data_IF_876749760542
#
_entry.id   IF_876749760542
#
_cell.length_a   1.000
_cell.length_b   1.000
_cell.length_c   1.000
_cell.angle_alpha   90.00
_cell.angle_beta   90.00
_cell.angle_gamma   90.00
#
_symmetry.space_group_name_H-M   'P 1'
#
loop_
_entity.id
_entity.type
_entity.pdbx_description
1 polymer ?
#
# COMPACT_ATOMS: atom_id res chain seq x y z
N UNK A 1 14.24 -26.07 -23.16
CA UNK A 1 13.11 -25.08 -23.27
C UNK A 1 12.75 -23.80 -23.20
N UNK A 2 13.80 -23.45 -22.19
CA UNK A 2 13.95 -22.04 -22.04
C UNK A 2 14.98 -20.92 -22.51
N UNK A 3 16.01 -21.49 -23.15
CA UNK A 3 17.02 -20.92 -23.16
C UNK A 3 16.46 -20.79 -25.08
N UNK A 4 15.75 -21.89 -25.64
CA UNK A 4 15.51 -22.19 -27.31
C UNK A 4 14.28 -20.87 -27.60
N UNK A 5 13.58 -20.60 -26.24
CA UNK A 5 12.41 -20.00 -26.78
C UNK A 5 12.86 -18.27 -26.66
N UNK A 6 13.89 -18.14 -26.07
CA UNK A 6 14.62 -16.59 -25.70
C UNK A 6 15.28 -16.38 -26.87
N UNK A 7 16.11 -17.56 -27.27
CA UNK A 7 17.38 -17.30 -28.73
C UNK A 7 15.90 -16.86 -30.34
N UNK A 8 14.48 -17.91 -29.95
CA UNK A 8 13.88 -18.09 -31.32
C UNK A 8 13.36 -15.99 -31.43
N UNK A 9 12.32 -16.20 -30.02
CA UNK A 9 11.99 -14.78 -29.58
C UNK A 9 12.86 -13.01 -30.19
N UNK A 10 14.29 -13.53 -29.60
CA UNK A 10 15.01 -12.34 -30.23
C UNK A 10 15.35 -12.41 -31.96
N UNK A 11 15.60 -13.52 -32.10
CA UNK A 11 15.27 -13.85 -33.50
C UNK A 11 14.79 -13.19 -34.41
N UNK A 12 13.61 -13.68 -34.26
CA UNK A 12 11.93 -12.89 -34.29
C UNK A 12 12.16 -11.34 -34.51
N UNK A 13 12.17 -10.52 -33.45
CA UNK A 13 12.43 -9.11 -33.13
C UNK A 13 13.47 -8.48 -33.94
N UNK A 14 14.50 -8.74 -34.39
CA UNK A 14 15.52 -8.82 -35.09
C UNK A 14 15.29 -8.44 -36.84
N UNK A 15 14.40 -9.55 -36.88
CA UNK A 15 13.94 -9.82 -38.47
C UNK A 15 12.77 -8.57 -38.43
N UNK A 16 12.03 -8.74 -37.80
CA UNK A 16 10.58 -7.25 -37.81
C UNK A 16 11.18 -5.84 -37.74
N UNK A 17 12.76 -5.73 -37.00
CA UNK A 17 12.91 -4.46 -37.19
C UNK A 17 14.07 -4.55 -38.66
N UNK A 18 14.94 -5.21 -38.83
CA UNK A 18 14.88 -5.37 -40.01
C UNK A 18 13.93 -4.74 -41.50
N UNK A 19 12.87 -5.22 -41.48
CA UNK A 19 11.89 -5.33 -42.25
C UNK A 19 11.73 -4.06 -42.24
N UNK A 20 11.22 -3.71 -41.08
CA UNK A 20 11.00 -1.88 -41.30
C UNK A 20 11.80 -1.02 -41.43
N UNK A 21 12.78 -1.60 -41.02
CA UNK A 21 14.56 -0.25 -41.73
C UNK A 21 14.58 -0.86 -42.95
N UNK A 22 14.64 -2.03 -43.79
CA UNK A 22 14.76 -1.91 -45.39
C UNK A 22 13.25 -1.45 -46.02
N UNK A 23 12.08 -0.65 -45.39
CA UNK A 23 11.26 -0.03 -46.09
C UNK A 23 11.79 1.35 -47.29
N UNK A 24 11.32 0.84 -48.29
CA UNK A 24 12.21 1.86 -49.40
C UNK A 24 11.44 3.55 -49.44
N UNK A 25 10.24 3.23 -49.08
CA UNK A 25 9.53 4.89 -49.45
C UNK A 25 8.12 4.80 -48.41
N UNK A 26 7.52 5.99 -48.19
CA UNK A 26 6.44 6.22 -47.25
C UNK A 26 5.21 5.13 -47.34
N UNK A 27 4.95 4.75 -48.45
CA UNK A 27 3.53 3.98 -48.99
C UNK A 27 4.34 2.37 -47.98
N UNK A 28 5.51 1.91 -48.94
CA UNK A 28 5.92 0.39 -47.91
C UNK A 28 5.47 0.43 -46.50
N UNK A 29 5.75 1.27 -46.03
CA UNK A 29 6.26 1.98 -44.46
C UNK A 29 4.38 1.63 -44.12
N UNK A 30 3.64 2.25 -44.61
CA UNK A 30 2.08 2.60 -44.47
C UNK A 30 1.68 0.92 -44.30
N UNK A 31 1.60 0.76 -45.52
CA UNK A 31 1.78 -1.10 -45.31
C UNK A 31 1.75 -1.81 -44.59
N UNK A 32 3.15 -1.74 -44.01
CA UNK A 32 3.56 -2.23 -42.66
C UNK A 32 2.94 -2.08 -41.50
N UNK A 33 2.78 -0.74 -41.34
CA UNK A 33 2.32 0.24 -40.30
C UNK A 33 0.50 -0.63 -40.19
N UNK A 34 0.15 -0.45 -41.11
CA UNK A 34 -1.27 -0.93 -41.33
C UNK A 34 -1.64 -2.33 -41.14
N UNK A 35 -0.43 -3.12 -41.04
CA UNK A 35 -0.48 -4.79 -41.08
C UNK A 35 -0.20 -5.37 -39.51
N UNK A 36 0.68 -4.32 -38.74
CA UNK A 36 1.05 -4.31 -37.75
C UNK A 36 0.12 -3.93 -36.59
N UNK A 37 -0.67 -2.83 -37.04
CA UNK A 37 -1.91 -2.07 -36.30
C UNK A 37 -2.98 -2.97 -36.20
N UNK A 38 -3.16 -3.98 -37.41
CA UNK A 38 -4.47 -4.90 -37.27
C UNK A 38 -3.84 -6.22 -37.01
N UNK A 39 -2.32 -6.85 -36.67
CA UNK A 39 -2.12 -8.06 -36.26
C UNK A 39 -1.70 -8.17 -34.88
N UNK A 40 -1.27 -6.87 -34.41
CA UNK A 40 -0.38 -6.66 -33.31
C UNK A 40 -1.06 -6.13 -32.00
N UNK A 41 -1.14 -4.63 -33.05
CA UNK A 41 -1.70 -3.43 -32.35
C UNK A 41 -2.99 -3.44 -31.72
N UNK A 42 -4.17 -4.12 -32.19
CA UNK A 42 -5.25 -4.04 -31.97
C UNK A 42 -5.57 -5.24 -31.20
N UNK A 43 -5.15 -6.23 -31.24
CA UNK A 43 -5.06 -7.64 -30.33
C UNK A 43 -4.83 -7.45 -28.77
N UNK A 44 -3.80 -6.70 -28.83
CA UNK A 44 -2.56 -6.07 -27.86
C UNK A 44 -4.06 -5.09 -27.17
N UNK A 45 -4.86 -4.42 -27.81
CA UNK A 45 -5.66 -2.87 -27.20
C UNK A 45 -6.88 -4.33 -26.36
N UNK A 46 -7.12 -5.15 -27.35
CA UNK A 46 -8.25 -5.96 -26.90
C UNK A 46 -7.88 -6.82 -25.19
N UNK A 47 -6.57 -7.42 -25.18
CA UNK A 47 -6.32 -8.20 -24.28
C UNK A 47 -6.23 -6.97 -23.35
N UNK A 48 -5.73 -5.92 -22.96
CA UNK A 48 -5.78 -4.91 -22.09
C UNK A 48 -7.17 -4.49 -21.20
N UNK A 49 -8.01 -4.35 -22.84
CA UNK A 49 -9.40 -4.12 -22.49
C UNK A 49 -10.08 -4.96 -21.77
N UNK A 50 -9.61 -6.36 -22.09
CA UNK A 50 -10.23 -7.52 -20.84
C UNK A 50 -9.96 -7.31 -19.56
N UNK A 51 -8.17 -7.06 -19.68
CA UNK A 51 -7.64 -7.25 -18.06
C UNK A 51 -8.55 -6.55 -17.40
N UNK A 52 -8.76 -5.47 -17.86
CA UNK A 52 -9.06 -4.35 -16.75
C UNK A 52 -10.37 -4.67 -16.52
N UNK A 53 -11.51 -4.72 -17.18
CA UNK A 53 -13.00 -5.54 -17.26
C UNK A 53 -12.86 -6.80 -16.26
N UNK A 54 -11.91 -7.95 -16.01
CA UNK A 54 -11.62 -8.72 -14.74
C UNK A 54 -11.27 -7.91 -14.06
N UNK A 55 -10.42 -7.28 -14.13
CA UNK A 55 -9.93 -6.57 -12.68
C UNK A 55 -11.26 -5.56 -12.03
N UNK A 56 -11.77 -5.12 -13.04
CA UNK A 56 -13.21 -4.68 -12.26
C UNK A 56 -14.33 -5.64 -11.85
N UNK A 57 -14.24 -6.61 -12.28
CA UNK A 57 -15.39 -7.53 -11.88
C UNK A 57 -14.78 -8.11 -10.84
N UNK A 58 -13.32 -8.27 -10.76
CA UNK A 58 -13.15 -8.90 -9.25
C UNK A 58 -13.21 -7.79 -8.07
N UNK A 59 -12.94 -6.72 -8.53
CA UNK A 59 -13.02 -5.60 -6.84
C UNK A 59 -14.37 -5.80 -6.53
N UNK A 60 -15.46 -5.72 -7.86
CA UNK A 60 -17.02 -5.51 -7.17
C UNK A 60 -17.28 -6.77 -6.65
N UNK A 61 -17.02 -8.05 -7.13
CA UNK A 61 -17.08 -8.84 -6.83
C UNK A 61 -16.49 -9.41 -4.83
N UNK A 62 -15.53 -9.15 -4.88
CA UNK A 62 -14.86 -8.57 -3.90
C UNK A 62 -15.40 -7.71 -2.76
N UNK A 63 -15.97 -6.74 -3.13
CA UNK A 63 -16.27 -5.73 -2.45
C UNK A 63 -18.01 -6.73 -1.97
N UNK A 64 -18.81 -7.38 -2.78
CA UNK A 64 -19.91 -7.31 -3.03
C UNK A 64 -19.74 -8.96 -1.40
N UNK A 65 -18.83 -9.71 -1.43
CA UNK A 65 -18.79 -11.04 -1.00
C UNK A 65 -18.17 -10.61 0.97
N UNK A 66 -17.35 -9.22 0.85
CA UNK A 66 -17.06 -8.79 2.43
C UNK A 66 -18.41 -8.00 2.66
N UNK A 67 -18.73 -7.07 2.09
CA UNK A 67 -20.25 -6.69 2.16
C UNK A 67 -21.43 -8.28 3.12
N UNK A 68 -21.11 -8.86 2.30
CA UNK A 68 -22.96 -9.55 3.11
C UNK A 68 -21.71 -10.26 3.42
N UNK A 69 -20.81 -11.11 4.00
CA UNK A 69 -20.13 -11.55 4.87
C UNK A 69 -19.93 -11.26 6.04
N UNK A 70 -19.93 -9.70 6.39
CA UNK A 70 -19.87 -9.20 7.21
C UNK A 70 -21.48 -8.72 8.14
N UNK A 71 -22.24 -8.62 7.03
CA UNK A 71 -23.99 -8.69 7.62
C UNK A 71 -23.84 -10.17 8.29
N UNK A 72 -23.72 -10.89 7.85
CA UNK A 72 -24.74 -12.46 7.83
C UNK A 72 -23.06 -12.86 9.10
N UNK A 73 -22.34 -12.56 9.27
CA UNK A 73 -21.87 -12.62 10.66
C UNK A 73 -22.01 -11.88 11.80
N UNK A 74 -22.68 -10.53 11.63
CA UNK A 74 -23.23 -9.84 12.32
C UNK A 74 -24.65 -10.31 12.99
N UNK A 75 -25.55 -10.89 11.83
CA UNK A 75 -26.91 -12.16 12.07
C UNK A 75 -26.11 -13.08 13.20
N UNK A 76 -25.21 -13.90 12.64
CA UNK A 76 -24.81 -15.27 13.47
C UNK A 76 -24.68 -14.65 15.03
N UNK A 77 -23.85 -13.47 15.56
CA UNK A 77 -24.21 -12.90 16.71
C UNK A 77 -24.92 -13.07 17.37
N UNK A 78 -26.14 -12.13 16.25
CA UNK A 78 -27.39 -11.68 16.81
C UNK A 78 -27.83 -13.66 17.52
N UNK A 79 -28.20 -14.19 16.57
CA UNK A 79 -28.24 -15.90 16.77
C UNK A 79 -27.99 -16.36 18.08
N UNK A 80 -26.06 -15.98 18.33
CA UNK A 80 -25.93 -16.55 19.96
C UNK A 80 -26.29 -16.04 20.52
N UNK A 81 -26.27 -14.54 20.63
CA UNK A 81 -27.24 -13.57 21.68
C UNK A 81 -28.25 -14.13 22.53
N UNK A 82 -29.55 -14.00 21.25
CA UNK A 82 -30.56 -14.95 21.54
C UNK A 82 -30.49 -16.56 21.99
N UNK A 83 -29.72 -17.14 21.52
CA UNK A 83 -29.73 -18.44 21.77
C UNK A 83 -28.80 -19.02 23.50
N UNK A 84 -27.90 -18.06 23.81
CA UNK A 84 -27.31 -17.39 25.40
C UNK A 84 -28.32 -17.24 25.92
N UNK A 85 -29.39 -16.07 25.67
CA UNK A 85 -30.89 -16.03 26.43
C UNK A 85 -31.62 -17.27 26.79
N UNK A 86 -31.95 -17.61 25.81
CA UNK A 86 -33.03 -19.08 25.79
C UNK A 86 -32.29 -20.35 26.62
N UNK A 87 -30.99 -20.51 26.60
CA UNK A 87 -30.18 -21.58 27.22
C UNK A 87 -30.10 -21.13 28.23
N UNK A 88 -30.00 -20.10 29.11
CA UNK A 88 -30.25 -20.00 30.41
C UNK A 88 -32.18 -19.69 30.81
N UNK A 89 -32.98 -19.71 30.01
CA UNK A 89 -34.02 -20.06 31.28
C UNK A 89 -34.51 -21.39 31.39
N UNK A 90 -34.99 -21.17 32.48
CA UNK A 90 -35.30 -22.70 33.06
C UNK A 90 -36.28 -23.18 32.83
N UNK A 91 -37.30 -22.51 32.47
CA UNK A 91 -38.48 -23.26 31.60
C UNK A 91 -38.24 -24.20 30.47
N UNK A 92 -37.00 -23.72 29.37
CA UNK A 92 -36.81 -24.32 28.43
C UNK A 92 -35.72 -25.77 28.44
N UNK A 93 -36.14 -26.29 29.88
CA UNK A 93 -35.42 -27.71 30.05
C UNK A 93 -35.70 -28.44 29.27
N UNK A 94 -36.89 -29.16 28.54
CA UNK A 94 -37.19 -30.46 27.61
C UNK A 94 -36.81 -29.55 25.85
N UNK A 95 -36.55 -28.40 25.99
CA UNK A 95 -35.34 -28.28 24.46
C UNK A 95 -33.88 -27.95 24.34
N UNK A 96 -33.13 -27.95 25.81
CA UNK A 96 -31.99 -28.50 25.78
C UNK A 96 -31.06 -28.70 24.58
N UNK A 97 -31.64 -29.85 24.18
CA UNK A 97 -30.66 -30.64 23.20
C UNK A 97 -31.02 -29.96 22.01
N UNK A 98 -32.37 -29.41 21.28
CA UNK A 98 -32.73 -28.53 20.35
C UNK A 98 -31.99 -27.52 20.29
N UNK A 99 -31.49 -26.50 21.62
CA UNK A 99 -30.90 -25.57 21.91
C UNK A 99 -28.79 -25.90 21.38
N UNK A 100 -29.29 -27.32 21.86
CA UNK A 100 -26.98 -27.37 21.95
C UNK A 100 -27.22 -27.85 20.53
N UNK A 101 -27.98 -28.65 19.50
CA UNK A 101 -27.99 -28.78 18.08
C UNK A 101 -28.00 -27.35 16.99
N UNK A 102 -28.62 -26.28 17.34
CA UNK A 102 -28.76 -24.84 16.93
C UNK A 102 -26.84 -24.30 17.22
N UNK A 103 -26.59 -24.91 18.43
CA UNK A 103 -25.47 -23.96 18.65
C UNK A 103 -23.86 -24.72 18.17
N UNK A 104 -24.23 -25.69 17.60
CA UNK A 104 -23.59 -26.10 17.10
C UNK A 104 -23.06 -26.02 15.64
N UNK A 105 -24.54 -26.12 15.17
CA UNK A 105 -24.88 -25.56 13.72
C UNK A 105 -24.16 -24.06 13.34
N UNK A 106 -24.50 -23.25 14.38
CA UNK A 106 -24.03 -21.48 14.29
C UNK A 106 -22.76 -21.68 14.82
N UNK A 107 -21.91 -22.49 15.15
CA UNK A 107 -20.39 -22.47 15.57
C UNK A 107 -19.74 -22.90 14.11
N UNK A 108 -20.42 -24.08 13.49
CA UNK A 108 -20.34 -24.34 12.45
C UNK A 108 -19.96 -23.60 11.33
N UNK A 109 -21.21 -22.58 11.40
CA UNK A 109 -21.39 -21.31 10.40
C UNK A 109 -20.72 -20.31 10.50
N UNK A 110 -20.22 -19.82 11.61
CA UNK A 110 -18.99 -18.94 12.07
C UNK A 110 -17.60 -19.18 11.75
N UNK A 111 -17.13 -20.64 11.86
CA UNK A 111 -16.20 -21.02 11.60
C UNK A 111 -15.76 -20.85 9.60
N UNK A 112 -16.95 -21.61 8.74
CA UNK A 112 -16.77 -20.94 7.39
C UNK A 112 -16.40 -19.75 6.83
N UNK A 113 -17.83 -19.04 7.79
CA UNK A 113 -17.55 -17.53 7.01
C UNK A 113 -16.29 -17.28 7.62
N UNK A 114 -15.47 -17.44 8.97
CA UNK A 114 -14.22 -17.27 8.90
C UNK A 114 -13.10 -17.78 8.17
N UNK A 115 -13.07 -19.00 7.55
CA UNK A 115 -12.61 -19.19 6.42
C UNK A 115 -12.65 -18.51 5.42
N UNK A 116 -13.89 -18.37 4.99
CA UNK A 116 -13.89 -17.27 3.36
C UNK A 116 -13.33 -15.57 3.93
N UNK A 117 -13.47 -15.34 4.97
CA UNK A 117 -13.05 -14.58 5.32
C UNK A 117 -11.39 -14.01 5.23
N UNK A 118 -10.66 -15.34 5.43
CA UNK A 118 -9.16 -15.48 5.52
C UNK A 118 -8.71 -15.40 3.69
N UNK A 119 -9.77 -15.67 2.93
CA UNK A 119 -9.48 -15.25 2.07
C UNK A 119 -9.72 -13.96 1.10
N UNK A 120 -10.39 -13.05 1.85
CA UNK A 120 -9.90 -11.61 1.71
C UNK A 120 -8.84 -10.97 2.22
N UNK A 121 -8.69 -9.56 1.29
CA UNK A 121 -7.81 -9.21 1.79
C UNK A 121 -8.49 -8.80 2.55
N UNK A 122 -7.61 -8.01 3.93
CA UNK A 122 -7.88 -7.51 5.01
C UNK A 122 -7.36 -6.30 5.25
N UNK A 123 -8.13 -5.27 5.87
CA UNK A 123 -7.92 -3.70 5.98
C UNK A 123 -6.31 -3.80 6.78
N UNK A 124 -5.22 -3.21 6.59
CA UNK A 124 -4.22 -3.31 7.39
C UNK A 124 -4.71 -2.31 8.45
N UNK A 125 -3.31 -2.97 9.88
CA UNK A 125 -3.47 -2.77 11.08
C UNK A 125 -3.49 -0.76 11.18
N UNK A 126 -3.56 0.25 11.51
CA UNK A 126 -3.57 1.82 11.98
C UNK A 126 -2.45 2.09 11.82
N UNK A 127 -1.38 1.13 11.82
CA UNK A 127 0.06 1.64 12.04
C UNK A 127 0.31 1.23 10.49
N UNK A 128 0.14 -0.22 10.14
CA UNK A 128 0.74 -0.21 8.76
C UNK A 128 0.14 0.19 7.58
N UNK A 129 -1.26 1.35 7.72
CA UNK A 129 -1.45 1.65 6.67
C UNK A 129 -1.07 3.43 7.50
N UNK A 130 -0.68 3.62 8.50
CA UNK A 130 0.18 5.05 8.64
C UNK A 130 1.24 4.83 8.00
N UNK A 131 2.24 4.00 7.97
CA UNK A 131 2.92 3.66 7.34
C UNK A 131 3.29 3.67 6.00
N UNK A 132 2.50 2.89 4.99
CA UNK A 132 2.31 2.63 3.50
C UNK A 132 1.11 3.25 2.92
N UNK A 133 -0.03 3.91 3.63
CA UNK A 133 -1.35 4.48 3.00
C UNK A 133 -2.28 3.01 3.00
N UNK A 134 -2.98 3.56 2.33
CA UNK A 134 -4.04 2.18 1.80
C UNK A 134 -3.12 1.61 0.49
N UNK A 135 -3.34 0.42 0.87
CA UNK A 135 -2.13 -0.61 0.47
C UNK A 135 -2.88 -1.35 -0.36
N UNK A 136 -2.98 -0.75 -1.97
CA UNK A 136 -2.93 -1.32 -2.80
C UNK A 136 -1.99 -1.19 -3.49
N UNK A 137 -0.90 -2.36 -3.27
CA UNK A 137 0.61 -2.28 -3.78
C UNK A 137 0.77 -2.62 -5.28
N UNK A 138 -0.30 -3.33 -5.89
CA UNK A 138 0.10 -4.17 -6.97
C UNK A 138 -0.64 -3.55 -8.32
N UNK A 139 -1.40 -2.38 -8.45
CA UNK A 139 -1.83 -1.83 -9.72
C UNK A 139 -1.90 -0.18 -9.94
N UNK A 140 -1.37 -0.12 -11.52
CA UNK A 140 -0.98 0.75 -12.40
C UNK A 140 -1.69 1.51 -12.02
N UNK A 141 -3.50 1.20 -12.27
CA UNK A 141 -4.35 2.19 -12.23
C UNK A 141 -4.78 2.65 -11.15
N UNK A 142 -4.53 2.21 -10.05
CA UNK A 142 -4.61 2.53 -8.61
C UNK A 142 -3.87 3.73 -7.94
N UNK A 143 -2.64 4.14 -8.89
CA UNK A 143 -1.47 5.06 -8.62
C UNK A 143 -1.78 6.15 -8.10
N UNK A 144 -2.99 6.88 -9.00
CA UNK A 144 -3.28 7.92 -8.50
C UNK A 144 -3.99 8.16 -6.90
N UNK A 145 -4.90 6.97 -6.45
CA UNK A 145 -5.50 6.94 -5.13
C UNK A 145 -4.43 7.00 -4.76
N UNK A 146 -3.45 6.28 -4.46
CA UNK A 146 -2.30 5.72 -3.87
C UNK A 146 -1.65 6.94 -3.34
N UNK A 147 -0.78 7.68 -4.84
CA UNK A 147 -0.72 9.20 -4.94
C UNK A 147 -1.06 10.40 -3.67
N UNK A 148 -2.50 10.13 -4.16
CA UNK A 148 -3.31 10.78 -3.15
C UNK A 148 -3.24 10.92 -1.68
N UNK A 149 -3.61 9.38 -1.53
CA UNK A 149 -2.89 9.32 0.14
C UNK A 149 -1.55 9.38 0.63
N UNK A 150 -0.57 8.87 -0.43
CA UNK A 150 0.63 9.76 -0.18
C UNK A 150 0.48 10.87 0.69
N UNK A 151 0.46 11.67 -0.49
CA UNK A 151 0.31 13.83 -0.52
C UNK A 151 -0.25 14.07 0.67
N UNK A 152 -1.58 13.15 1.03
CA UNK A 152 -2.47 13.53 2.73
C UNK A 152 -1.52 13.04 3.94
N UNK A 153 -0.92 11.94 3.66
CA UNK A 153 0.06 11.81 4.15
C UNK A 153 1.70 11.98 4.95
N UNK A 154 1.65 12.77 3.82
CA UNK A 154 3.07 13.60 3.61
C UNK A 154 3.04 14.92 4.11
N UNK A 155 1.51 15.41 3.74
CA UNK A 155 1.49 17.01 4.49
C UNK A 155 0.78 16.55 5.64
N UNK A 156 -0.20 15.78 6.84
CA UNK A 156 0.31 15.80 7.93
C UNK A 156 1.20 15.83 8.54
N UNK A 157 2.18 14.67 8.29
CA UNK A 157 3.38 14.48 8.66
C UNK A 157 4.43 15.76 8.56
N UNK A 158 4.64 16.45 7.69
CA UNK A 158 5.20 17.51 7.78
C UNK A 158 4.79 18.48 8.47
N UNK A 159 3.00 18.74 8.89
CA UNK A 159 2.37 19.81 9.62
C UNK A 159 3.25 19.06 11.48
N UNK A 160 2.98 18.12 11.22
CA UNK A 160 3.15 17.38 12.78
C UNK A 160 4.64 17.65 13.25
N UNK A 161 5.39 17.02 12.21
CA UNK A 161 7.08 17.82 12.22
C UNK A 161 7.46 19.32 12.38
N UNK A 162 6.76 20.40 12.19
CA UNK A 162 7.04 21.72 12.46
C UNK A 162 6.53 21.77 13.68
N UNK A 163 5.14 21.20 14.23
CA UNK A 163 4.20 21.29 15.64
C UNK A 163 5.53 20.88 16.63
N UNK A 164 6.27 19.78 16.62
CA UNK A 164 7.22 18.90 17.05
C UNK A 164 8.20 19.74 17.40
N UNK A 165 8.82 20.37 16.25
CA UNK A 165 9.91 21.18 16.25
C UNK A 165 10.03 22.49 17.14
N UNK A 166 8.71 23.34 16.78
CA UNK A 166 8.09 24.47 17.75
C UNK A 166 8.21 24.29 18.69
N UNK A 167 7.76 23.04 19.45
CA UNK A 167 7.75 22.42 20.65
C UNK A 167 9.03 22.15 21.60
N UNK A 168 10.20 21.69 20.67
CA UNK A 168 11.49 21.70 21.06
C UNK A 168 12.30 23.26 20.78
N UNK A 169 11.32 24.16 20.44
CA UNK A 169 12.45 25.60 20.43
C UNK A 169 12.04 25.96 21.87
N UNK A 170 10.41 25.90 22.13
CA UNK A 170 9.79 26.86 23.16
C UNK A 170 10.58 25.56 24.87
N UNK A 171 10.19 24.72 24.68
CA UNK A 171 10.32 23.69 25.74
C UNK A 171 12.14 23.51 26.26
N UNK A 172 12.74 24.31 25.94
CA UNK A 172 14.37 24.14 26.42
C UNK A 172 14.74 23.58 27.25
N UNK A 173 15.77 22.95 27.24
CA UNK A 173 16.44 21.75 26.15
C UNK A 173 16.71 20.18 27.02
N UNK A 174 15.22 20.28 27.07
CA UNK A 174 15.06 18.56 27.83
C UNK A 174 15.03 17.40 26.94
N UNK A 175 16.17 16.56 26.82
CA UNK A 175 16.76 15.91 26.13
C UNK A 175 16.12 15.01 25.28
N UNK A 176 14.90 14.92 26.33
CA UNK A 176 13.61 13.69 26.35
C UNK A 176 12.86 14.02 24.63
N UNK A 177 12.63 15.14 25.05
CA UNK A 177 11.62 15.97 23.34
C UNK A 177 13.08 16.15 22.50
N UNK A 178 13.74 16.16 22.32
CA UNK A 178 14.63 15.57 20.96
C UNK A 178 14.92 14.69 21.03
N UNK A 179 14.96 13.59 22.00
CA UNK A 179 14.78 11.95 21.17
C UNK A 179 13.46 11.78 20.85
N UNK A 180 12.39 12.11 21.39
CA UNK A 180 11.09 12.09 20.68
C UNK A 180 10.63 12.87 19.08
N UNK A 181 11.27 13.57 19.22
CA UNK A 181 11.29 14.68 17.86
C UNK A 181 12.16 13.90 16.87
N UNK A 182 13.47 13.33 17.28
CA UNK A 182 14.49 12.54 16.46
C UNK A 182 13.71 11.29 16.06
N UNK A 183 12.95 10.35 16.82
CA UNK A 183 12.16 9.13 16.88
C UNK A 183 11.40 9.87 15.72
N UNK A 184 10.46 10.48 16.14
CA UNK A 184 9.37 10.95 14.86
C UNK A 184 10.08 11.53 13.09
N UNK A 185 11.12 12.05 13.27
CA UNK A 185 11.30 12.16 12.18
C UNK A 185 12.21 10.92 11.32
N UNK A 186 12.91 10.02 12.15
CA UNK A 186 13.32 8.94 11.72
C UNK A 186 11.91 7.74 11.26
N UNK A 187 10.72 7.60 12.06
CA UNK A 187 9.78 7.00 11.59
C UNK A 187 9.06 7.95 10.52
N UNK A 188 9.15 8.89 10.14
CA UNK A 188 8.45 9.95 8.84
C UNK A 188 9.02 9.58 7.71
N UNK A 189 10.56 9.53 7.49
CA UNK A 189 11.99 9.38 6.62
C UNK A 189 11.76 8.14 6.27
N UNK A 190 11.46 7.02 6.96
CA UNK A 190 11.56 5.71 7.05
C UNK A 190 9.99 5.57 6.53
N UNK A 191 9.29 6.04 6.73
CA UNK A 191 7.47 5.59 6.23
C UNK A 191 7.49 6.66 4.46
N UNK A 192 7.85 7.60 4.52
CA UNK A 192 8.11 8.19 2.95
C UNK A 192 8.83 7.50 2.28
N UNK A 193 10.02 6.79 2.84
CA UNK A 193 11.10 6.38 1.43
C UNK A 193 10.06 4.86 1.45
N UNK A 194 9.92 4.25 2.13
CA UNK A 194 8.86 2.99 1.76
C UNK A 194 7.65 3.14 0.59
N UNK A 195 7.18 4.36 1.21
CA UNK A 195 5.70 4.70 0.05
C UNK A 195 6.44 5.11 -1.42
N UNK A 196 7.44 5.65 -1.21
CA UNK A 196 8.21 6.37 -2.30
C UNK A 196 8.96 5.15 -3.10
N UNK A 197 9.57 4.20 -2.63
CA UNK A 197 9.51 2.78 -3.50
C UNK A 197 8.75 2.29 -3.84
N UNK A 198 7.97 2.04 -3.31
CA UNK A 198 6.31 1.83 -4.06
C UNK A 198 5.72 2.20 -5.08
N UNK A 199 5.70 3.49 -5.23
CA UNK A 199 5.60 4.70 -6.04
C UNK A 199 6.69 4.69 -7.39
N UNK A 200 7.75 4.34 -6.88
CA UNK A 200 8.53 3.91 -8.09
C UNK A 200 8.90 2.48 -8.74
N UNK A 201 8.41 1.45 -7.80
CA UNK A 201 7.68 0.39 -8.73
C UNK A 201 6.71 0.63 -9.30
N UNK A 202 5.62 1.77 -9.13
CA UNK A 202 4.39 1.16 -9.98
C UNK A 202 4.38 2.38 -11.07
N UNK A 203 6.05 2.97 -11.30
CA UNK A 203 6.26 3.65 -12.81
C UNK A 203 6.23 5.09 -12.14
N UNK A 204 6.25 5.30 -10.76
CA UNK A 204 6.32 6.89 -10.71
C UNK A 204 8.17 7.30 -11.01
N UNK A 205 8.43 8.39 -11.24
CA UNK A 205 9.23 9.59 -11.66
C UNK A 205 9.70 9.69 -10.54
N UNK A 206 10.39 8.85 -9.47
CA UNK A 206 11.03 9.88 -8.46
C UNK A 206 12.93 10.11 -8.70
N UNK A 207 13.22 11.08 -8.05
CA UNK A 207 14.56 10.98 -8.52
C UNK A 207 15.13 10.30 -7.55
N UNK A 208 16.45 9.89 -8.37
CA UNK A 208 17.03 9.12 -6.86
C UNK A 208 17.87 9.70 -6.21
N UNK A 209 18.36 11.10 -6.36
CA UNK A 209 18.88 11.70 -5.42
C UNK A 209 17.86 12.17 -4.34
N UNK A 210 16.60 12.72 -4.65
CA UNK A 210 15.81 13.04 -3.49
C UNK A 210 15.51 11.63 -2.63
N UNK A 211 15.25 10.48 -2.82
CA UNK A 211 15.69 8.59 -2.01
C UNK A 211 16.37 9.01 -1.68
N UNK A 212 17.82 9.18 -2.47
CA UNK A 212 19.12 9.06 -0.93
C UNK A 212 19.43 9.67 0.02
N UNK A 213 18.73 11.51 0.21
CA UNK A 213 18.53 12.68 1.02
C UNK A 213 17.36 11.76 1.93
N UNK A 214 16.56 11.25 1.99
CA UNK A 214 15.68 10.43 2.65
C UNK A 214 16.31 9.45 3.47
N UNK A 215 17.55 8.29 2.91
CA UNK A 215 18.00 7.19 3.58
C UNK A 215 18.78 7.85 4.48
N UNK A 216 19.89 8.96 3.92
CA UNK A 216 20.88 9.98 5.11
C UNK A 216 19.66 10.89 6.37
N UNK A 217 18.47 11.20 6.06
CA UNK A 217 17.46 11.51 6.84
C UNK A 217 17.49 10.50 8.01
N UNK A 218 17.16 9.30 7.51
CA UNK A 218 16.83 8.29 8.93
C UNK A 218 17.72 7.90 9.93
N UNK A 219 19.15 7.75 8.84
CA UNK A 219 20.84 7.74 9.51
C UNK A 219 21.44 8.85 10.61
N UNK A 220 20.93 10.03 10.16
CA UNK A 220 21.04 11.47 11.17
C UNK A 220 20.09 11.39 11.76
N UNK A 221 18.86 11.42 11.58
CA UNK A 221 17.62 11.46 12.66
C UNK A 221 18.46 10.14 13.80
N UNK A 222 18.47 8.89 13.62
CA UNK A 222 18.69 7.85 14.35
C UNK A 222 20.05 8.31 14.92
N UNK A 223 21.05 8.71 14.63
CA UNK A 223 22.24 9.49 15.16
C UNK A 223 22.44 10.09 16.29
N UNK A 224 21.61 11.16 15.68
CA UNK A 224 21.06 12.08 16.86
C UNK A 224 19.87 12.22 17.97
N UNK A 225 19.13 10.86 17.65
CA UNK A 225 18.66 10.40 18.58
C UNK A 225 19.44 9.60 19.68
N UNK A 226 20.16 8.75 19.17
CA UNK A 226 21.08 8.26 20.51
C UNK A 226 22.39 8.80 21.16
N UNK A 227 22.50 10.40 20.29
CA UNK A 227 23.40 10.78 21.00
C UNK A 227 23.84 11.08 22.08
N UNK A 228 24.62 10.83 23.24
CA UNK A 228 24.50 11.30 24.58
C UNK A 228 24.68 12.84 24.99
N UNK A 229 23.61 13.58 25.81
CA UNK A 229 23.56 15.23 26.05
C UNK A 229 25.53 15.53 26.63
N UNK A 230 26.12 15.84 25.50
CA UNK A 230 27.26 16.20 25.35
C UNK A 230 27.48 17.43 25.29
N UNK A 231 28.63 18.27 25.75
CA UNK A 231 29.20 19.67 25.03
C UNK A 231 28.68 19.44 23.33
N UNK A 232 29.38 18.48 22.69
CA UNK A 232 29.33 18.29 21.19
C UNK A 232 28.09 18.43 20.63
N UNK A 233 26.95 17.81 21.38
CA UNK A 233 25.65 17.34 21.30
C UNK A 233 25.30 18.81 20.80
N UNK A 234 25.09 19.62 22.28
CA UNK A 234 24.50 20.63 22.83
C UNK A 234 25.35 21.88 21.50
N UNK A 235 26.30 21.87 20.96
CA UNK A 235 27.06 22.94 20.28
C UNK A 235 26.23 22.68 18.70
N UNK A 236 26.28 21.17 18.25
CA UNK A 236 25.58 20.77 16.94
C UNK A 236 23.89 21.15 17.00
N UNK A 237 23.20 20.95 18.20
CA UNK A 237 21.69 20.86 18.52
C UNK A 237 20.95 22.53 17.40
N UNK A 238 21.92 23.61 17.35
CA UNK A 238 20.85 24.77 16.39
C UNK A 238 20.85 24.33 15.33
N UNK A 239 22.20 24.15 15.11
CA UNK A 239 22.45 23.55 13.39
C UNK A 239 21.10 22.43 12.45
N UNK A 240 21.54 21.27 13.73
CA UNK A 240 20.31 20.11 13.11
C UNK A 240 19.23 20.57 13.27
N UNK A 241 18.38 21.57 14.02
CA UNK A 241 17.16 21.94 14.27
C UNK A 241 16.71 23.18 12.86
N UNK A 242 17.74 23.69 12.80
CA UNK A 242 17.59 24.55 11.30
C UNK A 242 17.39 24.09 10.50
N UNK A 243 18.21 22.60 9.92
CA UNK A 243 18.39 21.91 8.94
C UNK A 243 17.18 21.11 9.01
N UNK A 244 16.40 20.39 9.67
CA UNK A 244 15.24 19.44 9.91
C UNK A 244 13.96 20.45 9.37
N UNK A 245 13.96 21.78 10.30
CA UNK A 245 12.97 22.38 9.85
C UNK A 245 12.72 23.03 8.22
N UNK A 246 14.20 23.21 6.99
CA UNK A 246 14.60 22.87 6.53
C UNK A 246 13.63 21.98 5.48
N UNK A 247 14.21 21.34 5.78
CA UNK A 247 13.61 19.85 5.30
C UNK A 247 12.40 19.99 5.32
N UNK A 248 11.92 19.78 5.97
CA UNK A 248 10.22 19.78 6.78
C UNK A 248 9.37 20.27 5.80
N UNK A 249 10.02 22.24 5.80
CA UNK A 249 9.47 22.85 4.72
C UNK A 249 9.49 22.28 3.20
N UNK A 250 10.74 21.94 2.87
CA UNK A 250 11.59 20.98 1.27
C UNK A 250 10.27 20.09 0.90
N UNK A 251 9.62 19.29 2.02
CA UNK A 251 8.80 18.17 1.87
C UNK A 251 7.22 18.76 1.39
#
# INVERSE_FOLDING_TARGET
FFNSYKQFHCAFVRIMAFVIEAAKDAAELSKLYEHFAKEDHEPLQLMQQEYYQLMRNYEETQKKLQSALSLNINKLKQFKKSLKRLSSDKNLKNEKNELNKISIEIDSTFDEYREYSLGLPKKPSWFLSKCIGDIDISLYWKKYNYKDAYENLKMNETIFSLVLWMINLVLFPYRIFDSIFNAFVLFYFSSLTLQENILVANGSRIMPWWRLHHYISILGSGIVMIWPNSFSYQSYRPYYYTYSAIQALAH
#
